data_IF_023231717810
#
_entry.id   IF_023231717810
#
_cell.length_a   1.000
_cell.length_b   1.000
_cell.length_c   1.000
_cell.angle_alpha   90.00
_cell.angle_beta   90.00
_cell.angle_gamma   90.00
#
_symmetry.space_group_name_H-M   'P 1'
#
loop_
_entity.id
_entity.type
_entity.pdbx_description
1 polymer ?
#
# COMPACT_ATOMS: atom_id res chain seq x y z
N UNK A 1 19.35 -3.90 5.89
CA UNK A 1 19.00 -4.19 4.08
C UNK A 1 18.19 -5.78 4.11
N UNK A 2 17.54 -5.71 3.12
CA UNK A 2 16.26 -6.61 3.11
C UNK A 2 16.72 -7.83 2.61
N UNK A 3 18.01 -8.49 1.39
CA UNK A 3 18.37 -9.23 1.07
C UNK A 3 19.90 -9.75 2.09
N UNK A 4 20.23 -8.94 3.31
CA UNK A 4 21.21 -9.50 4.52
C UNK A 4 22.08 -9.61 3.34
N UNK A 5 22.74 -11.34 3.59
CA UNK A 5 24.35 -11.70 3.17
C UNK A 5 23.90 -12.42 1.91
N UNK A 6 22.68 -12.75 1.65
CA UNK A 6 22.31 -13.29 0.29
C UNK A 6 23.04 -12.96 -0.96
N UNK A 7 23.18 -14.16 -1.62
CA UNK A 7 23.12 -13.56 -3.34
C UNK A 7 22.15 -13.56 -3.77
N UNK A 8 21.29 -12.75 -4.29
CA UNK A 8 20.05 -12.77 -4.69
C UNK A 8 20.44 -12.03 -5.92
N UNK A 9 20.24 -12.06 -7.20
CA UNK A 9 19.98 -11.39 -8.64
C UNK A 9 18.30 -9.89 -7.93
N UNK A 10 19.16 -9.07 -8.07
CA UNK A 10 18.19 -8.03 -7.88
C UNK A 10 17.72 -6.73 -9.25
N UNK A 11 16.16 -7.06 -9.67
CA UNK A 11 16.09 -6.08 -10.36
C UNK A 11 15.12 -5.44 -9.99
N UNK A 12 15.23 -4.13 -10.62
CA UNK A 12 14.58 -2.95 -10.59
C UNK A 12 13.72 -2.89 -11.83
N UNK A 13 12.02 -2.60 -11.30
CA UNK A 13 10.78 -2.40 -11.97
C UNK A 13 9.98 -0.89 -12.04
N UNK A 14 10.32 -0.09 -12.45
CA UNK A 14 10.14 1.62 -13.11
C UNK A 14 8.30 1.22 -12.90
N UNK A 15 7.37 0.06 -12.73
CA UNK A 15 6.16 0.19 -13.30
C UNK A 15 5.94 -0.38 -11.99
N UNK A 16 6.69 -0.62 -10.55
CA UNK A 16 6.25 -0.81 -8.87
C UNK A 16 6.99 -0.16 -8.45
N UNK A 17 7.20 1.14 -8.50
CA UNK A 17 7.53 2.80 -7.60
C UNK A 17 6.25 3.05 -7.20
N UNK A 18 6.23 3.61 -6.08
CA UNK A 18 5.14 3.94 -5.08
C UNK A 18 4.20 5.13 -6.21
N UNK A 19 2.95 4.87 -5.48
CA UNK A 19 1.91 5.94 -6.86
C UNK A 19 2.65 7.47 -6.29
N UNK A 20 2.28 8.34 -7.11
CA UNK A 20 2.71 9.49 -6.95
C UNK A 20 1.62 10.51 -6.52
N UNK A 21 2.28 11.51 -5.34
CA UNK A 21 1.79 12.51 -4.92
C UNK A 21 1.91 13.27 -5.14
N UNK A 22 1.00 14.52 -5.15
CA UNK A 22 0.52 15.78 -5.61
C UNK A 22 1.79 16.56 -4.97
N UNK A 23 1.80 17.63 -5.20
CA UNK A 23 2.58 19.01 -4.05
C UNK A 23 1.92 19.07 -3.04
N UNK A 24 2.22 18.68 -1.88
CA UNK A 24 0.99 19.15 -0.62
C UNK A 24 1.04 20.21 -0.38
N UNK A 25 1.70 21.63 -0.73
CA UNK A 25 1.83 22.24 -0.34
C UNK A 25 0.73 23.52 -1.61
N UNK A 26 0.05 22.74 -2.39
CA UNK A 26 -1.17 22.75 -3.10
C UNK A 26 -2.41 22.44 -2.09
N UNK A 27 -2.17 22.07 -1.32
CA UNK A 27 -3.68 21.24 -0.51
C UNK A 27 -3.87 22.25 0.47
N UNK A 28 -4.94 22.96 -0.20
CA UNK A 28 -5.54 23.90 1.37
C UNK A 28 -5.60 23.72 2.72
N UNK A 29 -4.61 24.50 3.70
CA UNK A 29 -4.67 24.20 4.86
C UNK A 29 -5.73 23.74 6.27
N UNK A 30 -7.04 23.85 5.63
CA UNK A 30 -7.89 23.48 6.15
C UNK A 30 -8.53 21.95 5.46
N UNK A 31 -8.14 21.63 4.44
CA UNK A 31 -8.69 20.29 3.40
C UNK A 31 -7.30 19.38 3.64
N UNK A 32 -6.24 19.66 4.26
CA UNK A 32 -4.89 18.96 4.42
C UNK A 32 -5.19 17.60 5.32
N UNK A 33 -5.65 17.27 6.80
CA UNK A 33 -6.36 16.41 7.11
C UNK A 33 -7.15 15.92 6.08
N UNK A 34 -8.64 16.03 5.84
CA UNK A 34 -9.20 15.28 5.22
C UNK A 34 -8.28 14.96 3.76
N UNK A 35 -7.85 14.97 3.02
CA UNK A 35 -6.68 14.99 2.09
C UNK A 35 -5.94 13.55 2.71
N UNK A 36 -5.17 13.81 3.45
CA UNK A 36 -4.28 12.92 4.16
C UNK A 36 -5.01 11.62 4.02
N UNK A 37 -5.77 11.96 5.42
CA UNK A 37 -6.88 10.49 5.84
C UNK A 37 -7.98 10.01 4.98
N UNK A 38 -8.14 10.66 4.02
CA UNK A 38 -9.12 9.74 2.86
C UNK A 38 -8.43 9.78 1.91
N UNK A 39 -7.26 9.73 1.82
CA UNK A 39 -6.08 9.50 0.47
C UNK A 39 -6.18 8.20 -0.15
N UNK A 40 -6.55 6.99 0.88
CA UNK A 40 -7.07 5.57 1.04
C UNK A 40 -8.37 5.17 1.13
N UNK A 41 -9.13 6.28 1.33
CA UNK A 41 -10.69 6.19 1.64
C UNK A 41 -11.15 4.65 0.74
N UNK A 42 -12.74 4.56 1.15
CA UNK A 42 -13.77 3.49 0.31
C UNK A 42 -14.04 4.09 -0.65
N UNK A 43 -14.20 3.70 -2.03
CA UNK A 43 -15.40 3.95 -3.12
C UNK A 43 -14.13 4.92 -3.91
N UNK A 44 -12.84 4.60 -3.50
CA UNK A 44 -12.37 5.01 -5.04
C UNK A 44 -12.28 4.12 -6.35
N UNK A 45 -12.21 5.33 -7.56
CA UNK A 45 -12.46 4.48 -8.85
C UNK A 45 -10.94 5.18 -9.08
N UNK A 46 -11.02 5.03 -10.57
CA UNK A 46 -9.69 5.25 -11.61
C UNK A 46 -9.39 6.46 -11.97
N UNK A 47 -10.50 7.59 -11.87
CA UNK A 47 -10.01 9.05 -11.68
C UNK A 47 -9.94 9.58 -10.66
N UNK A 48 -10.36 9.05 -9.42
CA UNK A 48 -9.24 9.44 -7.83
C UNK A 48 -8.39 9.27 -8.10
N UNK A 49 -7.63 10.63 -6.97
CA UNK A 49 -6.39 10.96 -6.93
C UNK A 49 -5.83 11.42 -5.66
N UNK A 50 -4.18 10.46 -5.71
CA UNK A 50 -3.24 10.08 -4.05
C UNK A 50 -3.01 11.78 -3.97
N UNK A 51 -2.97 12.12 -3.13
CA UNK A 51 -2.79 13.65 -2.44
C UNK A 51 -2.78 14.77 -3.70
N UNK A 52 -3.78 14.61 -4.89
CA UNK A 52 -3.83 15.32 -5.84
C UNK A 52 -3.09 15.06 -7.20
N UNK A 53 -2.31 14.11 -7.14
CA UNK A 53 -1.20 13.25 -7.87
C UNK A 53 -1.60 12.58 -9.12
N UNK A 54 -1.00 11.56 -8.86
CA UNK A 54 -1.33 10.20 -9.92
C UNK A 54 -2.64 9.58 -9.51
N UNK A 55 -3.02 9.45 -10.87
CA UNK A 55 -4.75 8.36 -10.54
C UNK A 55 -4.45 7.47 -10.34
N UNK A 56 -5.41 6.86 -9.19
CA UNK A 56 -5.66 5.14 -8.98
C UNK A 56 -5.69 4.04 -10.24
N UNK A 57 -6.25 5.00 -11.33
CA UNK A 57 -6.34 4.06 -12.54
C UNK A 57 -5.13 3.80 -12.94
N UNK A 58 -4.20 4.99 -13.16
CA UNK A 58 -2.92 4.63 -13.70
C UNK A 58 -1.87 3.88 -13.26
N UNK A 59 -2.04 4.21 -11.47
CA UNK A 59 -1.50 3.32 -10.50
C UNK A 59 -1.15 1.82 -11.12
N UNK A 60 -2.80 1.37 -11.30
CA UNK A 60 -3.55 -0.13 -11.67
C UNK A 60 -2.79 -0.02 -12.77
N UNK A 61 -2.58 0.30 -14.00
CA UNK A 61 -2.47 0.36 -15.65
C UNK A 61 -0.61 -0.10 -15.64
N UNK A 62 0.25 0.38 -14.73
CA UNK A 62 1.18 0.29 -14.39
C UNK A 62 1.46 -1.23 -13.79
N UNK A 63 0.95 -1.68 -12.46
CA UNK A 63 1.49 -2.61 -11.24
C UNK A 63 0.91 -3.75 -11.74
N UNK A 64 -0.24 -3.27 -12.35
CA UNK A 64 -0.66 -5.13 -12.10
C UNK A 64 -0.29 -6.03 -13.76
N UNK A 65 -0.16 -5.29 -14.74
CA UNK A 65 0.46 -6.01 -15.76
C UNK A 65 1.53 -6.24 -15.27
N UNK A 66 2.74 -5.96 -14.66
CA UNK A 66 4.02 -5.65 -14.15
C UNK A 66 4.34 -6.61 -13.41
N UNK A 67 3.01 -7.45 -12.28
CA UNK A 67 2.64 -8.01 -11.01
C UNK A 67 2.80 -9.19 -12.07
N UNK A 68 1.84 -9.53 -13.12
CA UNK A 68 0.92 -10.42 -13.71
C UNK A 68 2.51 -11.04 -14.61
N UNK A 69 3.16 -10.25 -15.34
CA UNK A 69 4.68 -10.79 -15.81
C UNK A 69 5.39 -11.66 -14.74
N UNK A 70 5.66 -10.70 -14.02
CA UNK A 70 6.47 -11.78 -12.82
C UNK A 70 5.68 -12.73 -12.28
N UNK A 71 4.96 -13.26 -11.49
CA UNK A 71 3.91 -13.89 -11.97
C UNK A 71 4.01 -15.67 -13.29
N UNK A 72 4.11 -14.87 -14.29
CA UNK A 72 4.27 -15.91 -15.15
C UNK A 72 5.35 -16.22 -16.15
N UNK A 73 6.18 -15.66 -15.77
CA UNK A 73 8.05 -15.57 -15.73
C UNK A 73 8.16 -17.38 -14.90
N UNK A 74 8.99 -17.93 -16.27
CA UNK A 74 9.59 -19.14 -15.86
C UNK A 74 10.89 -18.95 -15.19
N UNK A 75 11.30 -19.83 -14.25
CA UNK A 75 12.71 -19.89 -13.77
C UNK A 75 12.36 -19.19 -12.20
N UNK A 76 11.55 -19.28 -11.20
CA UNK A 76 11.43 -19.11 -10.17
C UNK A 76 10.44 -19.72 -9.47
N UNK A 77 10.79 -20.01 -7.92
CA UNK A 77 9.83 -21.25 -7.14
C UNK A 77 9.23 -19.99 -6.13
N UNK A 78 10.45 -19.30 -5.93
CA UNK A 78 9.87 -17.97 -4.48
C UNK A 78 10.01 -16.33 -5.29
N UNK A 79 9.31 -16.00 -5.30
CA UNK A 79 10.11 -14.87 -6.09
C UNK A 79 9.55 -13.54 -4.80
N UNK A 80 10.90 -12.42 -3.99
CA UNK A 80 10.19 -11.57 -3.24
C UNK A 80 10.34 -10.07 -4.05
N UNK A 81 8.73 -9.34 -4.28
CA UNK A 81 8.44 -8.12 -4.00
C UNK A 81 8.70 -7.10 -3.10
N UNK A 82 9.59 -6.20 -3.21
CA UNK A 82 9.78 -5.26 -2.43
C UNK A 82 9.29 -3.91 -2.91
N UNK A 83 7.80 -3.56 -2.28
CA UNK A 83 7.25 -2.11 -3.10
C UNK A 83 6.59 -1.95 -1.77
N UNK A 84 5.52 -0.87 -1.91
CA UNK A 84 5.01 0.05 -1.20
C UNK A 84 3.45 0.53 -1.01
N UNK A 85 3.17 0.94 -0.23
CA UNK A 85 1.76 0.40 0.30
C UNK A 85 0.48 1.15 -0.73
N UNK A 86 0.89 1.66 -1.54
CA UNK A 86 -0.07 1.79 -2.77
C UNK A 86 0.37 0.90 -3.76
N UNK A 87 1.31 0.40 -3.99
CA UNK A 87 1.77 -0.75 -4.95
C UNK A 87 1.34 -2.04 -4.47
N UNK A 88 1.65 -2.01 -3.52
CA UNK A 88 1.02 -3.72 -2.69
C UNK A 88 -0.46 -3.52 -2.99
N UNK A 89 -1.26 -2.88 -2.66
CA UNK A 89 -2.88 -3.11 -2.21
C UNK A 89 -3.51 -2.94 -3.61
N UNK A 90 -2.80 -2.42 -4.95
CA UNK A 90 -2.80 -2.79 -6.26
C UNK A 90 -2.76 -3.75 -6.82
N UNK A 91 -1.45 -4.81 -6.33
CA UNK A 91 -1.40 -6.13 -6.25
C UNK A 91 -2.49 -6.86 -5.60
N UNK A 92 -2.65 -7.22 -4.50
CA UNK A 92 -3.65 -7.51 -3.41
C UNK A 92 -5.32 -7.45 -3.74
N UNK A 93 -4.99 -6.15 -4.39
CA UNK A 93 -6.82 -6.38 -5.14
C UNK A 93 -7.12 -7.08 -6.46
N UNK A 94 -5.35 -6.98 -6.85
CA UNK A 94 -5.77 -7.93 -8.60
C UNK A 94 -6.11 -8.99 -8.06
N UNK A 95 -5.41 -9.69 -7.27
CA UNK A 95 -5.22 -10.99 -6.40
C UNK A 95 -6.49 -11.54 -5.59
N UNK A 96 -6.99 -10.55 -4.95
CA UNK A 96 -8.50 -10.87 -4.64
C UNK A 96 -9.73 -10.36 -5.50
N UNK A 97 -9.55 -10.58 -6.86
CA UNK A 97 -10.16 -10.05 -7.68
C UNK A 97 -11.21 -8.97 -7.63
N UNK A 98 -10.36 -7.99 -6.45
CA UNK A 98 -11.73 -6.34 -6.06
C UNK A 98 -11.39 -5.27 -6.39
N UNK A 99 -11.84 -4.46 -6.78
CA UNK A 99 -11.82 -3.45 -7.14
C UNK A 99 -11.08 -2.51 -6.33
N UNK A 100 -11.09 -1.01 -7.42
CA UNK A 100 -10.65 0.06 -6.39
C UNK A 100 -11.37 0.78 -5.46
N UNK A 101 -13.01 0.37 -5.39
CA UNK A 101 -13.53 1.12 -4.15
C UNK A 101 -13.15 0.34 -2.74
N UNK A 102 -12.71 -0.88 -2.90
CA UNK A 102 -11.91 -1.79 -1.80
C UNK A 102 -10.40 -1.58 -1.28
N UNK A 103 -9.74 -0.59 -1.95
CA UNK A 103 -8.39 -0.26 -2.17
C UNK A 103 -7.89 0.16 -0.51
N UNK A 104 -8.89 0.73 0.24
CA UNK A 104 -8.91 1.60 1.73
C UNK A 104 -9.36 0.54 2.53
N UNK A 105 -9.39 -0.88 2.01
CA UNK A 105 -9.86 -1.70 2.93
C UNK A 105 -9.01 -2.37 3.42
N UNK A 106 -7.85 -2.82 2.79
CA UNK A 106 -6.68 -3.08 2.58
C UNK A 106 -5.27 -2.18 3.39
N UNK A 107 -5.16 -3.03 5.05
CA UNK A 107 -4.02 -2.16 5.72
C UNK A 107 -2.30 -2.84 5.27
N UNK A 108 -1.27 -2.07 4.75
CA UNK A 108 -0.15 -1.85 4.78
C UNK A 108 1.07 -1.52 5.73
N UNK A 109 1.71 -2.02 6.62
CA UNK A 109 2.13 -1.46 8.03
C UNK A 109 3.54 -1.89 7.32
N UNK A 110 4.03 -0.68 7.58
CA UNK A 110 6.01 -0.65 7.29
C UNK A 110 6.60 -2.02 8.01
N UNK A 111 6.95 -2.20 6.57
CA UNK A 111 7.49 -3.66 6.33
C UNK A 111 6.72 -4.83 6.96
N UNK A 112 5.59 -4.55 6.84
CA UNK A 112 4.52 -5.61 6.61
C UNK A 112 4.76 -6.99 5.53
N UNK A 113 4.81 -8.16 5.41
CA UNK A 113 4.57 -8.80 4.47
C UNK A 113 3.14 -9.68 4.13
N UNK A 114 3.37 -9.91 2.89
CA UNK A 114 2.23 -10.61 2.31
C UNK A 114 2.54 -11.89 1.72
N UNK A 115 1.79 -13.03 1.82
CA UNK A 115 1.85 -14.18 1.02
C UNK A 115 0.55 -14.40 -0.48
N UNK A 116 1.42 -14.32 -1.44
CA UNK A 116 0.37 -14.77 -2.65
C UNK A 116 0.74 -15.94 -3.13
N UNK A 117 0.14 -16.87 -3.44
CA UNK A 117 0.30 -18.20 -4.45
C UNK A 117 -0.17 -18.08 -5.52
N UNK A 118 1.00 -18.28 -6.41
CA UNK A 118 0.62 -18.46 -7.70
C UNK A 118 0.60 -19.63 -8.46
N UNK A 119 -0.48 -20.53 -9.44
CA UNK A 119 -0.94 -21.32 -9.19
C UNK A 119 -1.12 -21.10 -10.62
N UNK A 120 -1.16 -22.27 -11.76
CA UNK A 120 -1.41 -22.46 -13.18
C UNK A 120 -0.08 -21.52 -14.10
N UNK A 121 -0.34 -21.48 -15.45
CA UNK A 121 0.38 -20.62 -16.29
C UNK A 121 -0.47 -19.58 -17.60
N UNK A 122 0.29 -18.80 -17.77
CA UNK A 122 -0.40 -17.96 -19.10
C UNK A 122 -1.68 -17.93 -18.57
N UNK A 123 -3.02 -17.75 -18.91
CA UNK A 123 -4.35 -17.21 -18.74
C UNK A 123 -4.90 -18.18 -17.99
N UNK A 124 -4.37 -18.80 -17.68
CA UNK A 124 -4.95 -19.69 -16.27
C UNK A 124 -4.31 -19.20 -14.88
N UNK A 125 -3.77 -18.36 -14.97
CA UNK A 125 -3.01 -17.84 -13.75
C UNK A 125 -3.89 -17.31 -12.24
N UNK A 126 -4.01 -18.43 -11.58
CA UNK A 126 -4.87 -18.21 -10.42
C UNK A 126 -3.75 -17.54 -9.06
N UNK A 127 -4.27 -16.40 -8.53
CA UNK A 127 -3.86 -15.91 -7.33
C UNK A 127 -4.32 -16.41 -6.17
N UNK A 128 -3.72 -16.84 -5.14
CA UNK A 128 -4.32 -17.14 -3.77
C UNK A 128 -3.81 -16.17 -2.35
N UNK A 129 -4.34 -15.23 -1.77
CA UNK A 129 -3.55 -14.55 -1.10
C UNK A 129 -3.86 -15.14 0.10
N UNK A 130 -2.44 -16.00 0.67
CA UNK A 130 -2.28 -16.80 1.85
C UNK A 130 -2.38 -16.22 3.60
N UNK A 131 -1.36 -14.38 3.10
CA UNK A 131 -1.19 -14.04 4.41
C UNK A 131 -1.43 -12.02 4.10
N UNK A 132 -1.69 -11.60 4.95
CA UNK A 132 -1.87 -10.26 4.22
C UNK A 132 -1.73 -9.43 5.86
N UNK A 133 -0.60 -8.39 5.27
CA UNK A 133 -1.05 -7.44 6.33
C UNK A 133 0.31 -7.88 7.69
N UNK A 134 1.18 -8.83 7.42
CA UNK A 134 2.03 -9.51 8.53
C UNK A 134 2.95 -9.05 9.05
N UNK A 135 3.13 -8.37 10.03
CA UNK A 135 4.68 -7.69 10.88
C UNK A 135 5.09 -8.54 11.58
N UNK A 136 5.96 -8.92 11.76
CA UNK A 136 6.93 -9.96 12.30
C UNK A 136 7.50 -9.11 13.69
N UNK A 137 7.44 -7.63 14.19
CA UNK A 137 7.95 -7.29 15.37
C UNK A 137 6.70 -7.01 15.88
N UNK A 138 5.70 -7.07 15.48
CA UNK A 138 4.20 -6.93 15.94
C UNK A 138 2.95 -7.65 15.24
N UNK A 139 2.90 -8.83 15.63
CA UNK A 139 1.99 -9.81 14.83
C UNK A 139 0.53 -9.53 15.18
N UNK A 140 0.50 -9.65 16.68
CA UNK A 140 -1.04 -8.70 16.87
C UNK A 140 -1.81 -7.96 16.46
N UNK A 141 -0.88 -6.36 16.22
CA UNK A 141 -1.13 -5.24 15.63
C UNK A 141 -1.47 -4.55 16.81
N UNK A 142 -0.54 -4.53 18.41
CA UNK A 142 -1.13 -4.40 18.94
C UNK A 142 -0.67 -2.68 19.61
N UNK A 143 -1.37 -1.95 19.95
CA UNK A 143 -1.10 -0.24 20.00
C UNK A 143 -0.73 0.34 18.36
N UNK A 144 -1.40 -0.28 17.21
CA UNK A 144 -1.43 -0.02 16.13
C UNK A 144 -2.98 0.57 16.03
N UNK A 145 -3.66 1.95 16.33
CA UNK A 145 -4.59 1.87 16.50
C UNK A 145 -4.92 3.41 14.79
N UNK A 146 -3.98 3.67 14.47
CA UNK A 146 -4.27 4.39 13.29
C UNK A 146 -3.55 3.86 11.98
N UNK A 147 -4.55 3.70 10.83
CA UNK A 147 -4.08 3.28 9.60
C UNK A 147 -2.62 4.30 8.83
N UNK A 148 -1.92 3.95 7.94
CA UNK A 148 -0.63 4.38 7.37
C UNK A 148 -0.86 5.73 6.80
N UNK A 149 -2.19 6.93 6.69
CA UNK A 149 -2.45 7.77 6.18
C UNK A 149 -2.29 8.89 7.32
N UNK A 150 -3.05 8.16 8.50
CA UNK A 150 -3.47 8.90 10.05
C UNK A 150 -2.20 9.16 10.59
N UNK A 151 -0.81 7.85 10.58
CA UNK A 151 0.15 7.92 10.92
C UNK A 151 0.95 9.73 9.86
N UNK A 152 1.52 8.99 8.33
CA UNK A 152 1.71 9.98 8.29
C UNK A 152 1.62 11.47 7.88
N UNK A 153 -0.05 11.40 8.72
CA UNK A 153 -0.68 13.12 8.70
C UNK A 153 -0.28 13.55 10.32
N UNK A 154 -0.22 12.57 10.81
CA UNK A 154 0.25 13.42 12.16
C UNK A 154 1.94 13.47 12.25
N UNK A 155 2.98 12.95 11.28
CA UNK A 155 4.37 13.49 11.29
C UNK A 155 4.34 14.47 10.11
N UNK A 156 3.40 14.76 9.58
CA UNK A 156 3.16 15.73 8.77
C UNK A 156 2.84 17.13 9.95
N UNK A 157 2.21 16.85 10.21
CA UNK A 157 2.10 18.12 11.31
C UNK A 157 1.98 17.49 12.70
N UNK A 158 3.09 17.64 13.36
CA UNK A 158 3.38 17.16 14.85
C UNK A 158 2.52 18.07 16.15
N UNK A 159 2.18 19.00 15.61
CA UNK A 159 1.91 20.31 16.69
C UNK A 159 0.80 20.08 17.52
N UNK A 160 0.19 19.11 16.51
CA UNK A 160 -1.29 18.78 16.49
C UNK A 160 -2.01 17.56 17.38
N UNK A 161 -1.04 16.73 17.83
CA UNK A 161 -0.84 15.52 18.37
C UNK A 161 -1.35 15.24 19.78
N UNK A 162 -1.18 16.56 20.90
CA UNK A 162 -1.17 16.63 21.95
C UNK A 162 -2.25 16.84 23.05
N UNK A 163 -3.47 17.30 22.08
CA UNK A 163 -4.01 17.92 22.73
C UNK A 163 -5.80 17.10 23.58
N UNK A 164 -5.48 16.03 23.72
CA UNK A 164 -6.32 15.27 23.77
C UNK A 164 -6.32 14.53 25.61
N UNK A 165 -5.77 15.41 26.45
CA UNK A 165 -6.10 14.99 28.08
C UNK A 165 -5.68 16.50 28.93
N UNK A 166 -7.06 16.96 29.25
CA UNK A 166 -7.16 18.23 29.90
C UNK A 166 -8.62 18.30 30.12
N UNK A 167 -9.40 18.06 30.61
CA UNK A 167 -10.71 18.52 31.49
C UNK A 167 -11.69 17.30 31.71
N UNK A 168 -11.86 16.76 33.35
CA UNK A 168 -11.62 17.68 34.28
C UNK A 168 -11.97 16.67 35.27
N UNK A 169 -11.37 17.24 36.39
CA UNK A 169 -12.03 16.59 37.66
C UNK A 169 -12.28 17.84 38.89
N UNK A 170 -13.26 17.92 39.17
CA UNK A 170 -13.77 18.74 40.45
C UNK A 170 -14.54 17.63 40.85
#
# INVERSE_FOLDING_TARGET
MVIGDRALTLEVRPELREIEGGRLRDIPEDAVETAFVGAFAAGLDRESRFLGGETFGALVDRVVPAFRDLCAAPGWRQLLIVAHGGVNRAILLDALGAGLASFGALEQDAACINIVDVEGQGDDLRLIVRLLNYTPYNEQKLGLDLTTMERLYRRYRPDRAGDGTGAGAH
#
